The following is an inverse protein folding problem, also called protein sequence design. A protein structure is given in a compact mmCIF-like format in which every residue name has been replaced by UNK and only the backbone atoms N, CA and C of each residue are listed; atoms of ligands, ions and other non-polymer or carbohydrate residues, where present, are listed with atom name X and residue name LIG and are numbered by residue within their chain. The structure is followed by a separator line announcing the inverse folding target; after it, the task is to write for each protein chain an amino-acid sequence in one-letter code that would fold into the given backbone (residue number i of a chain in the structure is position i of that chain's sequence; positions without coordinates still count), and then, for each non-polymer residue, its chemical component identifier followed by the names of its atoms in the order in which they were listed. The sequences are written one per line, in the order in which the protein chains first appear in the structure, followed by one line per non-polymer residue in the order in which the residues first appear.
data_IF_018676472522
#
_entry.id   IF_018676472522
#
_cell.length_a   1.000
_cell.length_b   1.000
_cell.length_c   1.000
_cell.angle_alpha   90.00
_cell.angle_beta   90.00
_cell.angle_gamma   90.00
#
_symmetry.space_group_name_H-M   'P 1'
#
loop_
_entity.id
_entity.type
_entity.pdbx_description
1 polymer ?
#
# COMPACT_ATOMS: atom_id res chain seq x y z
N UNK A 1 10.19 -5.51 -9.88
CA UNK A 1 11.61 -4.72 -10.13
C UNK A 1 12.05 -5.49 -8.26
N UNK A 2 13.71 -5.22 -8.78
CA UNK A 2 14.07 -6.13 -7.75
C UNK A 2 15.28 -4.98 -7.41
N UNK A 3 15.64 -4.66 -5.75
CA UNK A 3 16.43 -3.78 -5.28
C UNK A 3 17.63 -4.79 -5.05
N UNK A 4 18.78 -4.17 -5.34
CA UNK A 4 19.94 -4.21 -4.95
C UNK A 4 20.39 -4.13 -3.53
N UNK A 5 21.23 -4.28 -2.58
CA UNK A 5 21.77 -3.85 -1.48
C UNK A 5 22.14 -2.62 -1.73
N UNK A 6 21.52 -1.71 -0.47
CA UNK A 6 22.31 -0.07 -0.41
C UNK A 6 21.62 0.56 -1.96
N UNK A 7 20.51 0.07 -2.47
CA UNK A 7 19.14 0.56 -3.28
C UNK A 7 17.78 0.77 -3.30
N UNK A 8 17.22 1.76 -3.26
CA UNK A 8 15.95 2.12 -2.95
C UNK A 8 14.69 2.68 -4.23
N UNK A 9 13.88 2.35 -4.03
CA UNK A 9 12.93 3.03 -5.45
C UNK A 9 12.04 3.81 -4.36
N UNK A 10 11.67 4.91 -5.02
CA UNK A 10 10.37 5.99 -4.81
C UNK A 10 9.30 5.48 -4.99
N UNK A 11 8.57 5.16 -3.77
CA UNK A 11 6.95 4.93 -4.13
C UNK A 11 5.66 5.97 -3.76
N UNK A 12 4.83 5.91 -4.01
CA UNK A 12 3.79 6.96 -3.82
C UNK A 12 3.09 5.82 -3.38
N UNK A 13 1.97 6.61 -2.39
CA UNK A 13 0.95 6.32 -1.35
C UNK A 13 -0.09 4.91 -2.35
N UNK A 14 -0.35 3.85 -2.37
CA UNK A 14 -1.21 3.14 -2.95
C UNK A 14 -0.60 2.35 -3.81
N UNK A 15 0.91 2.89 -4.03
CA UNK A 15 1.73 2.30 -5.30
C UNK A 15 2.18 0.61 -4.70
N UNK A 16 2.45 -0.22 -5.74
CA UNK A 16 2.91 -1.46 -5.13
C UNK A 16 4.09 -1.59 -4.87
N UNK A 17 4.57 -2.28 -3.84
CA UNK A 17 5.98 -2.40 -3.04
C UNK A 17 6.98 -3.75 -3.81
N UNK A 18 7.99 -3.12 -4.55
CA UNK A 18 8.68 -4.42 -4.79
C UNK A 18 8.94 -5.20 -4.32
N UNK A 19 8.59 -6.42 -4.21
CA UNK A 19 8.77 -8.01 -3.68
C UNK A 19 10.26 -8.11 -3.15
N UNK A 20 11.50 -7.42 -3.28
CA UNK A 20 12.97 -7.48 -2.68
C UNK A 20 12.49 -6.13 -1.09
N UNK A 21 11.68 -5.79 -1.40
CA UNK A 21 12.06 -4.58 -0.07
C UNK A 21 10.67 -4.93 1.03
N UNK A 22 11.17 -4.69 2.27
CA UNK A 22 10.45 -5.35 3.24
C UNK A 22 10.00 -4.17 4.32
N UNK A 23 9.94 -2.73 3.69
CA UNK A 23 9.26 -1.52 4.42
C UNK A 23 9.82 -0.45 3.19
N UNK A 24 8.84 0.48 3.94
CA UNK A 24 8.54 1.79 3.10
C UNK A 24 8.78 2.97 4.56
N UNK A 25 9.59 4.23 3.49
CA UNK A 25 10.08 5.07 4.36
C UNK A 25 9.42 6.39 4.00
N UNK A 26 8.96 7.53 4.76
CA UNK A 26 7.98 8.12 4.14
C UNK A 26 8.80 9.43 3.77
N UNK A 27 8.66 10.42 3.04
CA UNK A 27 9.56 11.16 2.34
C UNK A 27 10.37 12.11 3.21
N UNK A 28 9.52 13.06 4.25
CA UNK A 28 9.75 13.52 5.20
C UNK A 28 10.94 13.05 6.04
N UNK A 29 10.80 11.79 6.42
CA UNK A 29 12.00 10.82 6.98
C UNK A 29 13.31 10.19 6.15
N UNK A 30 13.52 11.39 4.99
CA UNK A 30 14.51 11.16 3.83
C UNK A 30 15.07 12.72 3.93
N UNK A 31 16.27 13.11 3.38
CA UNK A 31 16.78 13.75 2.36
C UNK A 31 17.48 13.76 1.45
N UNK A 32 17.55 14.20 0.18
CA UNK A 32 17.59 14.44 -1.14
C UNK A 32 19.36 14.53 -1.22
N UNK A 33 20.29 13.97 -1.39
CA UNK A 33 21.78 14.19 -0.93
C UNK A 33 22.40 14.49 -2.71
N UNK A 34 21.86 14.00 -3.85
CA UNK A 34 22.55 13.84 -5.17
C UNK A 34 20.80 14.30 -6.27
N UNK A 35 21.02 14.94 -6.85
CA UNK A 35 20.31 14.64 -7.88
C UNK A 35 20.75 15.29 -9.39
N UNK A 36 19.63 14.79 -10.20
CA UNK A 36 20.24 14.69 -11.71
C UNK A 36 20.03 16.34 -11.90
N UNK A 37 20.08 16.81 -13.27
CA UNK A 37 19.88 18.07 -14.12
C UNK A 37 18.86 18.24 -14.08
N UNK A 38 17.87 17.08 -14.41
CA UNK A 38 16.66 17.23 -14.87
C UNK A 38 15.59 17.13 -13.37
N UNK A 39 16.08 16.77 -11.83
CA UNK A 39 15.19 16.84 -10.81
C UNK A 39 15.21 15.74 -10.21
N UNK A 40 15.95 14.51 -10.78
CA UNK A 40 15.70 13.30 -10.28
C UNK A 40 16.84 13.12 -9.54
N UNK A 41 15.86 12.28 -8.17
CA UNK A 41 16.68 11.96 -7.35
C UNK A 41 17.46 10.27 -7.67
N UNK A 42 18.87 11.12 -7.38
CA UNK A 42 19.65 9.58 -7.61
C UNK A 42 20.30 9.16 -6.50
N UNK A 43 19.98 9.81 -5.16
CA UNK A 43 20.53 9.67 -3.93
C UNK A 43 19.83 9.78 -2.71
N UNK A 44 19.24 9.17 -1.79
CA UNK A 44 18.70 10.09 -0.43
C UNK A 44 19.56 9.05 0.58
N UNK A 45 19.45 9.99 1.65
CA UNK A 45 20.23 9.64 2.64
C UNK A 45 18.53 9.44 4.21
N UNK A 46 18.41 8.51 4.54
CA UNK A 46 17.37 7.81 5.25
C UNK A 46 17.65 8.11 6.52
N UNK A 47 16.83 8.85 7.79
CA UNK A 47 17.29 9.68 9.05
C UNK A 47 16.84 8.93 9.85
N UNK A 48 15.76 7.80 9.63
CA UNK A 48 15.39 7.16 11.03
C UNK A 48 15.77 5.85 10.84
N UNK A 49 15.53 4.65 11.96
CA UNK A 49 15.66 3.41 12.04
C UNK A 49 14.37 2.55 11.59
N UNK A 50 15.05 2.15 10.43
CA UNK A 50 13.30 1.34 9.77
C UNK A 50 12.96 0.05 10.39
N UNK A 51 11.59 -0.35 10.37
CA UNK A 51 11.61 -1.43 10.82
C UNK A 51 11.40 -2.18 10.05
N UNK A 52 10.96 -4.06 9.93
CA UNK A 52 10.51 -4.71 8.88
C UNK A 52 8.92 -4.49 8.89
N UNK A 53 8.15 -4.32 7.87
CA UNK A 53 6.93 -4.41 7.41
C UNK A 53 6.50 -2.54 7.69
N UNK A 54 7.21 -1.57 7.96
CA UNK A 54 6.72 -0.13 7.72
C UNK A 54 5.94 0.31 7.43
N UNK A 55 5.17 1.05 7.01
CA UNK A 55 4.34 1.66 5.98
C UNK A 55 3.71 1.15 4.95
N UNK A 56 3.72 -0.90 5.28
CA UNK A 56 3.33 -1.85 3.86
C UNK A 56 1.57 -2.18 4.52
N UNK A 57 1.18 -1.94 3.92
CA UNK A 57 -0.24 -2.90 3.67
C UNK A 57 -0.03 -4.02 2.94
N UNK A 58 0.41 -5.15 3.18
CA UNK A 58 0.46 -6.68 3.35
C UNK A 58 -1.06 -7.28 2.61
N UNK A 59 -0.70 -7.67 1.04
CA UNK A 59 -1.61 -9.00 0.62
C UNK A 59 -3.22 -9.01 1.75
N UNK A 60 -3.75 -8.73 1.67
CA UNK A 60 -5.20 -9.36 1.94
C UNK A 60 -5.11 -8.44 3.61
N UNK A 61 -4.29 -7.18 3.81
CA UNK A 61 -3.83 -7.12 5.27
C UNK A 61 -5.89 -6.17 5.58
N UNK A 62 -6.40 -6.01 4.48
CA UNK A 62 -8.05 -5.53 4.89
C UNK A 62 -8.64 -6.38 4.57
N UNK A 63 -8.90 -7.23 3.78
CA UNK A 63 -9.96 -8.29 3.55
C UNK A 63 -9.39 -9.15 2.59
N UNK A 64 -9.28 -10.76 3.22
CA UNK A 64 -8.68 -11.36 2.63
C UNK A 64 -9.75 -12.26 1.57
N UNK A 65 -9.04 -12.92 0.47
CA UNK A 65 -9.45 -13.74 -0.20
C UNK A 65 -10.63 -14.58 0.17
N UNK A 66 -11.96 -14.70 -0.15
CA UNK A 66 -12.79 -15.78 0.57
C UNK A 66 -13.49 -14.91 1.43
N UNK A 67 -13.40 -14.02 2.40
CA UNK A 67 -13.45 -13.68 3.59
C UNK A 67 -14.86 -13.10 3.33
N UNK A 68 -15.90 -13.60 4.24
CA UNK A 68 -17.38 -12.79 4.24
C UNK A 68 -17.45 -11.34 5.17
N UNK A 69 -17.77 -10.66 4.41
CA UNK A 69 -17.80 -9.13 4.22
C UNK A 69 -19.25 -8.78 4.32
N UNK A 70 -20.60 -9.20 4.20
CA UNK A 70 -21.45 -8.87 4.93
C UNK A 70 -22.46 -10.64 4.58
N UNK A 71 -22.87 -10.47 5.92
CA UNK A 71 -23.81 -11.69 6.14
C UNK A 71 -25.42 -11.95 5.50
N UNK A 72 -26.36 -12.21 5.32
CA UNK A 72 -27.49 -12.49 5.08
C UNK A 72 -28.35 -12.29 6.30
N UNK A 73 -29.06 -11.29 6.11
CA UNK A 73 -29.86 -10.49 6.98
C UNK A 73 -29.06 -9.37 7.27
N UNK A 74 -28.28 -8.69 6.90
CA UNK A 74 -27.41 -6.92 6.91
C UNK A 74 -28.10 -6.22 5.97
N UNK A 75 -28.34 -5.07 6.90
CA UNK A 75 -29.34 -4.01 6.12
C UNK A 75 -28.10 -3.08 5.47
N UNK A 76 -28.53 -3.05 3.97
CA UNK A 76 -27.50 -2.49 3.13
C UNK A 76 -27.93 -1.11 3.57
N UNK A 77 -26.63 -0.36 3.74
CA UNK A 77 -26.58 1.63 3.82
C UNK A 77 -25.38 1.93 3.48
N UNK A 78 -25.13 2.99 3.51
CA UNK A 78 -23.90 3.60 2.50
C UNK A 78 -22.69 2.86 3.00
N UNK A 79 -22.18 2.25 3.95
CA UNK A 79 -21.36 1.62 4.22
C UNK A 79 -20.90 0.37 3.49
N UNK A 80 -22.36 -0.89 3.44
CA UNK A 80 -22.45 -2.13 2.65
C UNK A 80 -22.15 -1.87 1.37
N UNK A 81 -22.84 -0.72 0.88
CA UNK A 81 -22.65 -0.70 -0.73
C UNK A 81 -20.99 -0.21 -0.80
N UNK A 82 -20.17 0.56 -0.09
CA UNK A 82 -19.32 0.92 -0.59
C UNK A 82 -18.46 -0.73 -0.21
N UNK A 83 -18.48 -1.40 0.89
CA UNK A 83 -17.49 -2.54 0.80
C UNK A 83 -17.82 -3.46 -0.19
N UNK A 84 -19.45 -3.65 -0.50
CA UNK A 84 -19.79 -4.43 -1.99
C UNK A 84 -19.23 -3.63 -2.76
N UNK A 85 -18.75 -2.47 -3.43
CA UNK A 85 -18.29 -2.00 -4.11
C UNK A 85 -16.79 -2.35 -4.01
N UNK A 86 -16.18 -1.88 -3.14
CA UNK A 86 -15.15 -2.62 -3.07
C UNK A 86 -14.49 -3.97 -3.43
N UNK A 87 -15.21 -5.25 -2.81
CA UNK A 87 -15.07 -6.16 -3.48
C UNK A 87 -15.57 -6.33 -4.55
N UNK A 88 -16.17 -5.99 -5.56
CA UNK A 88 -16.57 -6.26 -6.82
C UNK A 88 -17.77 -6.91 -7.03
N UNK A 89 -18.18 -7.00 -6.06
CA UNK A 89 -19.76 -7.37 -5.77
C UNK A 89 -21.07 -6.31 -6.58
N UNK A 90 -21.40 -6.57 -7.68
CA UNK A 90 -22.37 -5.13 -8.03
C UNK A 90 -24.18 -5.74 -8.23
N UNK A 91 -24.09 -6.92 -7.64
CA UNK A 91 -25.17 -7.41 -7.76
C UNK A 91 -25.85 -8.67 -6.14
N UNK A 92 -26.41 -8.50 -5.18
CA UNK A 92 -26.99 -8.77 -4.34
C UNK A 92 -28.30 -9.60 -4.53
N UNK A 93 -28.69 -10.54 -3.91
CA UNK A 93 -29.86 -10.83 -3.18
C UNK A 93 -30.33 -10.21 -2.34
N UNK A 94 -31.64 -9.95 -2.44
CA UNK A 94 -32.21 -9.05 -1.00
C UNK A 94 -33.45 -9.72 -0.58
N UNK A 95 -34.15 -9.80 0.58
CA UNK A 95 -35.91 -10.20 0.99
C UNK A 95 -36.83 -9.46 0.48
#
# INVERSE_FOLDING_TARGET
MELTPNTCVRVNTGSMVPASADAVVQVEDTEVKVSDKHGNELCIHILVTVKSGQDIREVGSDILKGETVLQKGDLITSPEMGLLATVGVTKVPVY
#
